data_IF_089732667514
#
_entry.id   IF_089732667514
#
_cell.length_a   1.000
_cell.length_b   1.000
_cell.length_c   1.000
_cell.angle_alpha   90.00
_cell.angle_beta   90.00
_cell.angle_gamma   90.00
#
_symmetry.space_group_name_H-M   'P 1'
#
loop_
_entity.id
_entity.type
_entity.pdbx_description
1 polymer ?
#
# COMPACT_ATOMS: atom_id res chain seq x y z
N UNK A 1 22.70 -5.39 18.86
CA UNK A 1 23.48 -5.66 17.56
C UNK A 1 25.18 -5.19 17.51
N UNK A 2 25.89 -6.54 17.55
CA UNK A 2 27.17 -6.87 17.71
C UNK A 2 28.31 -5.18 16.17
N UNK A 3 29.00 -4.87 17.19
CA UNK A 3 29.51 -3.63 16.73
C UNK A 3 30.48 -4.08 14.96
N UNK A 4 30.53 -5.03 14.94
CA UNK A 4 30.91 -5.45 13.59
C UNK A 4 29.59 -5.05 12.43
N UNK A 5 28.49 -5.37 12.71
CA UNK A 5 27.43 -5.03 12.09
C UNK A 5 26.75 -3.41 11.73
N UNK A 6 27.72 -2.51 12.73
CA UNK A 6 27.42 -1.25 12.77
C UNK A 6 28.39 -0.70 12.03
N UNK A 7 29.83 -1.09 12.33
CA UNK A 7 30.66 -0.77 11.01
C UNK A 7 30.47 -1.32 9.75
N UNK A 8 29.51 -2.04 9.49
CA UNK A 8 29.59 -2.83 8.00
C UNK A 8 28.28 -1.69 7.85
N UNK A 9 27.82 -1.25 8.15
CA UNK A 9 26.04 -0.45 7.91
C UNK A 9 26.73 0.82 7.53
N UNK A 10 27.60 1.42 8.47
CA UNK A 10 28.48 3.04 8.22
C UNK A 10 29.43 2.88 7.24
N UNK A 11 29.82 1.81 6.85
CA UNK A 11 30.64 1.66 5.14
C UNK A 11 29.74 1.73 4.17
N UNK A 12 28.73 0.98 4.27
CA UNK A 12 27.90 0.90 2.76
C UNK A 12 27.11 2.13 2.72
N UNK A 13 26.91 2.71 3.94
CA UNK A 13 26.16 4.41 3.72
C UNK A 13 26.88 5.20 3.09
N UNK A 14 28.46 5.30 3.60
CA UNK A 14 29.43 5.90 3.38
C UNK A 14 29.66 5.78 1.62
N UNK A 15 29.86 4.66 1.42
CA UNK A 15 30.32 4.36 -0.28
C UNK A 15 28.54 4.62 -1.14
N UNK A 16 27.26 4.22 -0.54
CA UNK A 16 26.26 5.06 -1.44
C UNK A 16 26.05 6.33 -1.16
N UNK A 17 26.38 7.12 -0.51
CA UNK A 17 26.86 9.05 -0.58
C UNK A 17 28.01 9.13 -1.20
N UNK A 18 29.29 8.40 -1.51
CA UNK A 18 30.05 9.12 -2.28
C UNK A 18 29.90 8.49 -3.63
N UNK A 19 29.08 7.23 -4.08
CA UNK A 19 28.58 6.95 -5.30
C UNK A 19 27.40 8.23 -5.75
N UNK A 20 26.81 8.05 -4.90
CA UNK A 20 25.98 9.31 -5.47
C UNK A 20 26.62 10.35 -5.46
N UNK A 21 27.19 10.93 -5.06
CA UNK A 21 27.47 12.10 -5.38
C UNK A 21 28.49 12.03 -6.87
N UNK A 22 29.32 11.04 -7.07
CA UNK A 22 29.74 10.77 -8.33
C UNK A 22 28.52 10.56 -9.41
N UNK A 23 27.69 10.17 -9.33
CA UNK A 23 26.88 10.19 -10.18
C UNK A 23 26.29 11.55 -10.02
N UNK A 24 25.82 12.39 -9.60
CA UNK A 24 24.88 13.16 -9.74
C UNK A 24 26.04 14.73 -10.28
N UNK A 25 27.46 14.32 -9.87
CA UNK A 25 28.49 15.07 -10.74
C UNK A 25 28.39 14.83 -12.09
N UNK A 26 28.81 13.77 -12.64
CA UNK A 26 28.71 13.25 -14.06
C UNK A 26 27.63 13.67 -14.75
N UNK A 27 26.50 13.28 -14.56
CA UNK A 27 25.01 13.39 -14.96
C UNK A 27 24.83 14.52 -15.13
N UNK A 28 24.97 15.72 -14.60
CA UNK A 28 24.58 17.27 -14.10
C UNK A 28 25.92 17.85 -13.92
N UNK A 29 25.74 19.31 -14.88
CA UNK A 29 26.73 20.24 -14.77
C UNK A 29 26.28 22.03 -13.85
N UNK A 30 24.72 21.75 -13.78
CA UNK A 30 24.15 23.03 -13.03
C UNK A 30 24.05 22.16 -11.54
N UNK A 31 24.53 22.78 -10.80
CA UNK A 31 24.91 23.18 -9.13
C UNK A 31 23.61 22.35 -8.17
N UNK A 32 22.86 23.27 -8.80
CA UNK A 32 21.29 22.92 -8.09
C UNK A 32 20.86 21.53 -8.81
N UNK A 33 21.03 21.02 -9.45
CA UNK A 33 20.22 19.92 -10.12
C UNK A 33 21.78 18.73 -9.19
N UNK A 34 22.67 19.05 -9.57
CA UNK A 34 23.64 18.36 -9.10
C UNK A 34 22.95 18.03 -7.45
N UNK A 35 23.11 18.56 -6.53
CA UNK A 35 22.54 19.15 -5.11
C UNK A 35 21.32 18.17 -5.03
N UNK A 36 20.17 18.39 -5.94
CA UNK A 36 18.94 17.42 -6.01
C UNK A 36 18.99 16.18 -6.41
N UNK A 37 19.63 15.81 -7.29
CA UNK A 37 19.59 14.90 -7.84
C UNK A 37 20.89 13.66 -6.79
N UNK A 38 21.72 14.55 -5.87
CA UNK A 38 22.30 13.65 -4.75
C UNK A 38 21.79 13.56 -3.81
N UNK A 39 20.92 14.34 -3.51
CA UNK A 39 19.15 14.44 -1.92
C UNK A 39 18.50 12.59 -3.00
N UNK A 40 18.06 12.83 -3.86
CA UNK A 40 17.23 11.77 -4.55
C UNK A 40 18.23 10.30 -4.63
N UNK A 41 19.47 10.21 -5.06
CA UNK A 41 20.56 9.08 -5.25
C UNK A 41 20.55 8.34 -4.01
N UNK A 42 21.17 9.56 -3.11
CA UNK A 42 21.59 9.15 -1.17
C UNK A 42 19.87 8.57 -0.77
N UNK A 43 18.81 9.12 -1.01
CA UNK A 43 17.43 8.52 -0.09
C UNK A 43 16.92 7.80 -0.85
N UNK A 44 16.70 7.51 -1.91
CA UNK A 44 16.43 6.31 -3.06
C UNK A 44 17.34 4.75 -2.35
N UNK A 45 18.40 5.17 -2.69
CA UNK A 45 19.85 3.99 -1.77
C UNK A 45 19.34 3.32 -0.79
N UNK A 46 19.15 4.43 -0.02
CA UNK A 46 18.85 4.06 1.50
C UNK A 46 17.36 3.55 1.79
N UNK A 47 16.28 4.08 1.17
CA UNK A 47 15.66 3.47 1.16
C UNK A 47 15.15 1.90 0.48
N UNK A 48 16.11 1.82 -0.30
CA UNK A 48 16.38 0.32 -1.21
C UNK A 48 17.21 -0.57 -0.55
N UNK A 49 17.60 -0.29 0.30
CA UNK A 49 18.29 -1.21 1.49
C UNK A 49 18.24 -0.84 2.67
N UNK A 50 17.01 -0.68 2.32
CA UNK A 50 16.48 -0.50 3.96
C UNK A 50 17.60 -0.50 5.30
N UNK A 51 18.78 -0.21 5.16
CA UNK A 51 20.08 0.00 6.34
C UNK A 51 19.55 1.27 7.27
N UNK A 52 18.61 2.01 7.33
CA UNK A 52 17.95 2.55 8.51
C UNK A 52 16.02 2.54 8.00
N UNK A 53 15.70 3.11 9.28
CA UNK A 53 14.08 2.83 8.83
C UNK A 53 13.81 4.07 8.08
N UNK A 54 12.82 3.55 7.21
CA UNK A 54 12.27 3.97 5.85
C UNK A 54 11.82 5.67 6.52
N UNK A 55 11.49 5.97 7.57
CA UNK A 55 10.84 7.02 8.14
C UNK A 55 12.50 8.32 8.52
N UNK A 56 13.09 7.37 8.93
CA UNK A 56 14.51 8.14 9.13
C UNK A 56 14.89 8.93 7.76
N UNK A 57 14.66 8.19 6.85
CA UNK A 57 15.46 8.72 5.32
C UNK A 57 14.51 9.56 4.99
N UNK A 58 13.14 9.47 4.79
CA UNK A 58 12.37 10.40 4.67
C UNK A 58 12.41 11.80 5.51
N UNK A 59 12.90 11.82 7.05
CA UNK A 59 13.01 13.34 7.15
C UNK A 59 14.61 13.75 6.99
N UNK A 60 15.54 12.66 6.92
CA UNK A 60 16.48 13.25 6.22
C UNK A 60 16.36 14.25 4.79
N UNK A 61 15.58 14.00 3.96
CA UNK A 61 15.28 14.64 2.55
C UNK A 61 15.30 16.69 3.11
N UNK A 62 14.23 16.94 4.06
CA UNK A 62 14.48 18.32 4.17
C UNK A 62 15.35 19.11 4.98
N UNK A 63 16.45 18.24 5.95
CA UNK A 63 17.70 18.16 6.44
C UNK A 63 18.44 18.37 5.70
N UNK A 64 18.75 17.86 4.68
CA UNK A 64 20.28 17.99 3.83
C UNK A 64 19.48 19.23 3.05
N UNK A 65 18.56 18.83 2.45
CA UNK A 65 18.17 20.22 1.27
C UNK A 65 18.00 21.30 2.13
N UNK A 66 17.80 21.74 2.98
CA UNK A 66 18.41 22.87 3.90
C UNK A 66 19.94 23.00 4.01
N UNK A 67 20.66 22.09 4.62
CA UNK A 67 22.24 22.28 4.54
C UNK A 67 22.78 22.52 3.17
N UNK A 68 22.57 21.56 2.11
CA UNK A 68 22.69 21.97 1.28
C UNK A 68 22.86 23.16 0.34
N UNK A 69 21.54 24.15 1.08
CA UNK A 69 20.95 25.69 0.10
C UNK A 69 20.26 25.24 -0.83
N UNK A 70 19.43 24.32 -0.99
CA UNK A 70 19.00 23.94 -2.36
C UNK A 70 17.29 24.03 -1.74
N UNK A 71 16.97 24.31 -0.91
CA UNK A 71 15.82 25.03 -0.29
C UNK A 71 16.24 25.47 1.24
N UNK A 72 15.15 26.96 1.32
CA UNK A 72 14.88 27.26 2.67
C UNK A 72 14.07 26.13 4.02
N UNK A 73 14.00 26.76 5.05
CA UNK A 73 13.88 25.36 5.77
C UNK A 73 12.60 25.57 5.90
N UNK A 74 11.60 26.64 5.47
CA UNK A 74 10.21 26.76 5.10
C UNK A 74 9.75 25.66 4.21
N UNK A 75 10.30 25.95 2.94
CA UNK A 75 9.91 25.22 1.54
C UNK A 75 10.53 23.96 1.95
N UNK A 76 11.66 23.52 2.69
CA UNK A 76 11.68 21.92 3.19
C UNK A 76 10.66 21.25 3.93
N UNK A 77 10.27 21.80 4.91
CA UNK A 77 9.11 21.41 5.40
C UNK A 77 7.51 21.44 5.04
N UNK A 78 7.21 22.24 4.34
CA UNK A 78 6.31 22.45 3.46
C UNK A 78 5.37 21.22 3.13
N UNK A 79 6.22 20.22 2.72
CA UNK A 79 5.53 19.02 2.37
C UNK A 79 4.36 18.26 3.71
N UNK A 80 5.59 18.32 5.00
CA UNK A 80 4.28 17.70 6.17
C UNK A 80 3.54 18.17 6.39
N UNK A 81 3.19 19.68 6.02
CA UNK A 81 1.87 20.50 6.54
C UNK A 81 0.76 20.18 5.10
N UNK A 82 0.91 19.24 4.14
CA UNK A 82 0.35 19.18 3.06
C UNK A 82 -1.43 18.47 3.63
N UNK A 83 -2.45 18.96 3.30
CA UNK A 83 -3.33 18.19 3.27
C UNK A 83 -3.57 16.97 3.47
N UNK A 84 -2.95 15.95 2.28
CA UNK A 84 -2.75 14.75 2.01
C UNK A 84 -2.16 13.99 3.18
N UNK A 85 -1.44 14.73 3.89
CA UNK A 85 -0.84 13.92 5.07
C UNK A 85 -1.57 13.51 5.46
N UNK A 86 -2.65 14.56 6.28
CA UNK A 86 -3.63 14.01 7.21
C UNK A 86 -5.55 13.50 7.06
N UNK A 87 -5.31 13.55 5.36
CA UNK A 87 -6.08 12.45 4.88
C UNK A 87 -5.43 11.26 5.05
N UNK A 88 -3.88 10.99 5.08
CA UNK A 88 -3.37 9.50 4.88
C UNK A 88 -3.97 9.29 6.31
N UNK A 89 -3.32 10.45 7.65
CA UNK A 89 -2.98 9.88 8.57
C UNK A 89 -4.91 9.32 9.49
N UNK A 90 -6.00 10.08 8.41
CA UNK A 90 -7.34 9.72 8.68
C UNK A 90 -7.49 8.17 8.33
N UNK A 91 -7.69 8.25 7.11
CA UNK A 91 -7.48 6.73 6.78
C UNK A 91 -6.75 5.90 6.66
N UNK A 92 -5.07 5.89 7.12
CA UNK A 92 -4.90 4.26 8.23
C UNK A 92 -5.29 4.38 9.47
N UNK A 93 -5.83 5.17 10.40
CA UNK A 93 -6.45 5.35 11.53
C UNK A 93 -7.68 4.42 11.35
N UNK A 94 -8.44 4.97 10.60
CA UNK A 94 -9.55 4.20 10.13
C UNK A 94 -9.41 2.27 9.73
N UNK A 95 -8.75 2.28 8.98
CA UNK A 95 -7.84 1.19 8.76
C UNK A 95 -7.59 0.26 9.43
N UNK A 96 -6.78 1.10 10.39
CA UNK A 96 -6.19 0.08 11.74
C UNK A 96 -7.13 -0.04 12.62
N UNK A 97 -8.17 0.84 12.92
CA UNK A 97 -9.47 0.40 13.81
C UNK A 97 -10.14 -0.97 13.14
N UNK A 98 -10.04 -0.75 11.80
CA UNK A 98 -11.66 -2.32 10.67
C UNK A 98 -10.14 -3.36 11.33
N UNK A 99 -8.81 -3.65 11.19
CA UNK A 99 -8.11 -4.52 11.76
C UNK A 99 -7.98 -4.84 13.12
N UNK A 100 -8.13 -3.98 13.99
CA UNK A 100 -7.99 -4.27 15.46
C UNK A 100 -9.37 -5.18 15.56
N UNK A 101 -10.49 -4.70 15.21
CA UNK A 101 -11.72 -5.33 15.49
C UNK A 101 -12.38 -6.57 14.54
N UNK A 102 -10.97 -6.99 13.85
CA UNK A 102 -11.17 -8.12 12.86
C UNK A 102 -12.20 -8.23 11.87
N UNK A 103 -12.59 -7.11 11.39
CA UNK A 103 -13.89 -6.83 10.79
C UNK A 103 -13.17 -7.04 8.93
N UNK A 104 -12.30 -6.94 9.03
CA UNK A 104 -11.09 -7.33 7.63
C UNK A 104 -11.07 -8.80 7.55
N UNK A 105 -11.01 -9.49 8.67
CA UNK A 105 -10.71 -10.94 8.72
C UNK A 105 -12.33 -11.43 8.12
N UNK A 106 -12.93 -10.85 9.23
CA UNK A 106 -14.57 -11.17 8.83
C UNK A 106 -15.16 -11.11 7.63
N UNK A 107 -14.97 -9.90 6.60
CA UNK A 107 -14.89 -9.71 5.58
C UNK A 107 -14.86 -10.98 4.75
N UNK A 108 -13.17 -11.80 5.19
CA UNK A 108 -12.91 -12.31 3.83
C UNK A 108 -13.38 -13.87 4.41
N UNK A 109 -13.58 -14.06 5.28
CA UNK A 109 -14.41 -15.26 6.07
C UNK A 109 -15.59 -15.03 5.22
N UNK A 110 -16.19 -14.36 5.30
CA UNK A 110 -17.78 -13.95 5.15
C UNK A 110 -17.81 -14.16 3.37
N UNK A 111 -17.17 -14.14 2.70
CA UNK A 111 -17.21 -14.08 1.02
C UNK A 111 -16.77 -15.68 0.79
N UNK A 112 -15.89 -16.23 1.47
CA UNK A 112 -15.94 -17.27 1.38
C UNK A 112 -16.78 -18.52 1.96
N UNK A 113 -17.30 -18.35 2.31
CA UNK A 113 -18.53 -18.78 3.12
C UNK A 113 -20.02 -18.65 2.13
N UNK A 114 -19.75 -17.48 1.51
CA UNK A 114 -20.90 -17.65 0.60
C UNK A 114 -20.63 -18.12 -0.86
N UNK A 115 -19.65 -18.45 -1.09
CA UNK A 115 -19.34 -18.84 -2.43
C UNK A 115 -19.37 -20.72 -2.41
N UNK A 116 -19.83 -21.50 -1.16
CA UNK A 116 -20.24 -22.47 -0.99
C UNK A 116 -19.01 -23.62 -1.91
N UNK A 117 -18.09 -23.27 -1.50
CA UNK A 117 -17.10 -24.54 -2.05
C UNK A 117 -17.12 -24.27 -3.66
N UNK A 118 -17.31 -23.71 -4.26
CA UNK A 118 -16.89 -22.92 -5.66
C UNK A 118 -15.67 -22.62 -5.67
N UNK A 119 -14.52 -23.61 -6.21
CA UNK A 119 -12.84 -22.89 -6.00
C UNK A 119 -13.15 -21.28 -6.92
N UNK A 120 -13.43 -21.19 -8.17
CA UNK A 120 -12.76 -20.07 -8.65
C UNK A 120 -13.81 -18.94 -8.05
N UNK A 121 -15.07 -18.98 -7.67
CA UNK A 121 -15.51 -17.75 -6.84
C UNK A 121 -14.85 -17.39 -5.53
N UNK A 122 -14.52 -18.56 -4.44
CA UNK A 122 -13.97 -17.74 -3.55
C UNK A 122 -12.18 -17.85 -3.69
N UNK A 123 -11.69 -17.66 -4.97
CA UNK A 123 -10.67 -17.17 -5.37
C UNK A 123 -10.81 -15.65 -5.69
N UNK A 124 -11.61 -15.81 -6.86
CA UNK A 124 -12.40 -14.31 -7.34
C UNK A 124 -12.91 -13.38 -6.10
N UNK A 125 -13.64 -14.25 -5.31
CA UNK A 125 -14.25 -12.88 -4.18
C UNK A 125 -13.00 -12.72 -3.31
N UNK A 126 -11.75 -13.79 -2.73
CA UNK A 126 -10.83 -13.29 -2.11
C UNK A 126 -9.92 -12.10 -2.63
N UNK A 127 -9.92 -12.42 -3.87
CA UNK A 127 -9.28 -10.97 -4.47
C UNK A 127 -10.16 -10.17 -4.48
N UNK A 128 -11.66 -9.87 -4.90
CA UNK A 128 -11.85 -8.38 -4.52
C UNK A 128 -12.12 -8.23 -2.96
N UNK A 129 -12.36 -9.07 -2.08
CA UNK A 129 -11.67 -8.47 -0.90
C UNK A 129 -10.80 -7.89 -0.46
N UNK A 130 -9.55 -8.40 -0.96
CA UNK A 130 -8.09 -8.12 -0.49
C UNK A 130 -8.14 -6.35 -1.75
N UNK A 131 -8.78 -6.63 -2.77
CA UNK A 131 -8.79 -5.02 -3.37
C UNK A 131 -9.12 -4.18 -2.71
N UNK A 132 -10.55 -4.63 -2.30
CA UNK A 132 -11.44 -3.81 -1.69
C UNK A 132 -10.61 -3.07 -0.37
N UNK A 133 -10.59 -4.03 0.72
CA UNK A 133 -9.38 -3.77 1.78
C UNK A 133 -8.41 -2.72 1.50
N UNK A 134 -7.19 -2.92 -0.05
CA UNK A 134 -6.40 -2.68 -0.03
C UNK A 134 -6.84 -1.06 -0.55
N UNK A 135 -7.96 -0.37 -1.16
CA UNK A 135 -8.76 1.15 -1.00
C UNK A 135 -8.15 1.93 0.00
N UNK A 136 -8.32 0.91 0.94
CA UNK A 136 -8.46 1.99 2.59
C UNK A 136 -6.72 1.93 3.42
N UNK A 137 -5.88 1.08 3.17
CA UNK A 137 -4.92 0.59 3.75
C UNK A 137 -3.90 0.20 2.89
N UNK A 138 -2.97 0.40 3.26
CA UNK A 138 -1.99 -0.22 2.47
C UNK A 138 -1.77 -1.00 1.99
N UNK A 139 -0.95 -1.85 0.74
CA UNK A 139 -1.04 -2.50 0.09
C UNK A 139 -0.46 -3.65 0.55
N UNK A 140 1.00 -2.82 0.78
CA UNK A 140 1.60 -3.95 1.90
C UNK A 140 0.74 -4.75 3.68
N UNK A 141 0.19 -3.67 4.04
CA UNK A 141 -0.28 -4.38 5.28
C UNK A 141 -1.61 -5.61 4.58
N UNK A 142 -2.54 -5.02 3.76
CA UNK A 142 -3.26 -5.64 2.94
C UNK A 142 -2.90 -7.13 2.83
N UNK A 143 -1.43 -7.09 1.93
CA UNK A 143 -0.75 -8.48 1.68
C UNK A 143 -0.31 -9.12 2.53
N UNK A 144 0.22 -8.79 3.58
CA UNK A 144 0.81 -9.35 4.74
C UNK A 144 -0.35 -10.13 5.71
N UNK A 145 -1.36 -9.39 5.48
CA UNK A 145 -2.77 -10.11 6.46
C UNK A 145 -3.05 -10.98 5.47
N UNK A 146 -3.62 -10.74 4.32
CA UNK A 146 -4.44 -11.59 3.30
C UNK A 146 -3.62 -13.29 3.05
N UNK A 147 -2.09 -12.80 2.94
CA UNK A 147 -1.13 -14.22 2.07
C UNK A 147 -1.68 -15.33 3.63
N UNK A 148 -1.72 -15.05 4.52
CA UNK A 148 -2.13 -16.23 5.84
C UNK A 148 -3.19 -17.03 5.11
N UNK A 149 -4.24 -16.38 5.37
CA UNK A 149 -5.47 -16.68 4.66
C UNK A 149 -5.82 -17.16 3.68
N UNK A 150 -5.29 -17.00 2.01
CA UNK A 150 -4.53 -17.75 0.91
C UNK A 150 -3.96 -18.57 1.14
N UNK A 151 -3.01 -18.76 2.38
CA UNK A 151 -2.23 -19.96 2.46
C UNK A 151 -3.39 -21.43 2.85
N UNK A 152 -4.10 -20.54 3.73
CA UNK A 152 -5.11 -21.65 4.39
C UNK A 152 -6.42 -22.17 3.59
N UNK A 153 -6.32 -21.51 2.53
CA UNK A 153 -7.74 -21.75 1.87
C UNK A 153 -7.21 -23.50 1.20
N UNK A 154 -5.83 -23.15 0.50
CA UNK A 154 -5.56 -24.30 0.20
C UNK A 154 -4.23 -25.37 0.22
N UNK A 155 -4.87 -26.80 -0.05
CA UNK A 155 -3.51 -27.44 0.80
C UNK A 155 -2.16 -27.42 -0.25
N UNK A 156 -1.02 -27.96 0.29
CA UNK A 156 0.31 -27.66 0.03
C UNK A 156 0.29 -28.76 -1.16
N UNK A 157 -0.78 -29.70 -1.64
CA UNK A 157 -1.39 -30.23 -2.60
C UNK A 157 -1.44 -29.54 -3.87
N UNK A 158 -1.82 -28.56 -3.88
CA UNK A 158 -1.98 -27.68 -5.15
C UNK A 158 -0.72 -26.73 -4.98
N UNK A 159 0.48 -27.02 -5.64
CA UNK A 159 1.33 -25.70 -5.33
C UNK A 159 1.21 -24.75 -6.65
N UNK A 160 0.67 -24.80 -7.76
CA UNK A 160 0.24 -23.65 -8.60
C UNK A 160 -1.10 -22.71 -8.39
N UNK A 161 -2.11 -23.48 -7.53
CA UNK A 161 -2.72 -22.81 -6.91
C UNK A 161 -2.72 -21.92 -5.83
N UNK A 162 -1.85 -22.05 -5.14
CA UNK A 162 -1.10 -21.49 -4.01
C UNK A 162 -0.06 -20.47 -4.43
N UNK A 163 0.17 -20.67 -5.69
CA UNK A 163 1.02 -19.52 -6.06
C UNK A 163 0.54 -18.38 -6.60
N UNK A 164 -0.56 -18.90 -7.34
CA UNK A 164 -1.92 -18.21 -7.81
C UNK A 164 -2.21 -17.02 -6.64
N UNK A 165 -2.46 -17.94 -5.71
CA UNK A 165 -3.38 -16.87 -4.44
C UNK A 165 -2.48 -16.31 -3.75
N UNK A 166 -1.03 -16.68 -3.36
CA UNK A 166 0.03 -15.54 -3.07
C UNK A 166 0.39 -14.40 -3.80
N UNK A 167 0.60 -14.73 -5.26
CA UNK A 167 0.67 -13.56 -5.86
C UNK A 167 -0.29 -12.60 -6.69
N UNK A 168 -1.82 -13.62 -6.33
CA UNK A 168 -2.76 -12.92 -6.50
C UNK A 168 -3.04 -11.67 -5.84
N UNK A 169 -2.88 -12.14 -4.30
CA UNK A 169 -3.02 -11.25 -3.25
C UNK A 169 -2.53 -10.12 -3.79
N UNK A 170 -0.89 -9.95 -3.87
CA UNK A 170 -0.46 -8.82 -3.70
C UNK A 170 -0.73 -7.87 -5.15
N UNK A 171 -0.99 -8.76 -5.90
CA UNK A 171 -1.73 -8.05 -7.38
C UNK A 171 -3.26 -7.04 -6.90
N UNK A 172 -3.69 -7.97 -6.63
CA UNK A 172 -5.06 -7.61 -6.28
C UNK A 172 -5.26 -6.17 -5.47
N UNK A 173 -3.91 -6.35 -3.80
CA UNK A 173 -3.83 -5.40 -3.29
C UNK A 173 -3.41 -4.39 -4.05
N UNK A 174 -2.58 -4.66 -4.74
CA UNK A 174 -1.67 -3.08 -5.28
C UNK A 174 -2.86 -2.77 -6.29
N UNK A 175 -3.50 -3.48 -7.10
CA UNK A 175 -4.59 -2.63 -8.06
C UNK A 175 -5.73 -1.81 -7.54
N UNK A 176 -6.51 -2.61 -6.29
CA UNK A 176 -7.23 -2.07 -5.01
C UNK A 176 -6.58 -0.97 -4.62
N UNK A 177 -5.43 -0.69 -4.29
CA UNK A 177 -4.89 0.61 -3.69
C UNK A 177 -4.73 2.19 -4.61
N UNK A 178 -5.02 1.61 -5.47
CA UNK A 178 -5.27 2.68 -6.94
C UNK A 178 -6.95 3.36 -6.56
N UNK A 179 -8.03 2.15 -6.66
CA UNK A 179 -9.19 2.64 -6.52
C UNK A 179 -9.45 3.86 -5.68
N UNK A 180 -9.02 4.18 -4.49
CA UNK A 180 -9.01 5.66 -3.42
C UNK A 180 -7.90 6.36 -3.57
N UNK A 181 -7.59 7.45 -3.55
CA UNK A 181 -6.81 8.22 -2.90
C UNK A 181 -5.71 8.10 -2.57
N UNK A 182 -6.08 7.28 -1.14
CA UNK A 182 -6.10 6.84 0.30
C UNK A 182 -5.25 5.69 -0.03
N UNK A 183 -5.66 4.75 -0.87
CA UNK A 183 -4.98 3.07 -1.18
C UNK A 183 -3.15 3.43 -1.23
N UNK A 184 -2.73 4.26 -1.45
CA UNK A 184 -1.30 3.99 -2.01
C UNK A 184 -0.71 6.18 -1.97
N UNK A 185 0.50 5.98 -1.69
CA UNK A 185 0.79 7.14 -1.61
C UNK A 185 0.87 7.66 -2.90
N UNK A 186 1.38 7.16 -3.29
CA UNK A 186 1.80 7.15 -4.92
C UNK A 186 0.43 8.34 -5.68
N UNK A 187 -0.97 8.03 -5.22
CA UNK A 187 -1.86 8.41 -5.82
C UNK A 187 -2.28 9.82 -5.16
N UNK A 188 -2.06 9.61 -3.79
CA UNK A 188 -1.70 11.89 -3.42
C UNK A 188 -0.65 12.41 -3.65
N UNK A 189 0.21 12.01 -3.92
CA UNK A 189 1.29 12.55 -4.59
C UNK A 189 0.30 13.49 -6.14
N UNK A 190 -0.34 12.46 -6.81
CA UNK A 190 -0.39 12.71 -8.16
C UNK A 190 -1.70 13.78 -7.90
N UNK A 191 -2.74 13.28 -6.93
CA UNK A 191 -3.85 14.49 -6.44
C UNK A 191 -3.54 15.42 -5.84
N UNK A 192 -2.47 15.89 -5.23
CA UNK A 192 -2.06 17.13 -4.90
C UNK A 192 -1.30 17.76 -5.91
N UNK A 193 -0.43 16.94 -6.96
CA UNK A 193 -0.20 17.63 -8.62
C UNK A 193 -1.22 17.96 -9.38
N UNK A 194 -2.12 17.49 -9.51
CA UNK A 194 -3.48 17.68 -10.33
C UNK A 194 -4.38 18.56 -10.04
N UNK A 195 -4.22 18.71 -8.31
CA UNK A 195 -5.43 19.73 -7.48
C UNK A 195 -6.71 19.01 -7.68
N UNK A 196 -7.09 17.61 -7.99
CA UNK A 196 -8.09 17.10 -7.75
C UNK A 196 -8.72 16.54 -6.47
N UNK A 197 -9.64 16.70 -6.28
CA UNK A 197 -10.29 15.99 -5.27
C UNK A 197 -10.64 14.80 -4.71
N UNK A 198 -11.10 14.30 -3.86
CA UNK A 198 -11.59 12.94 -3.31
C UNK A 198 -12.27 12.14 -4.51
N UNK A 199 -13.42 12.59 -5.32
CA UNK A 199 -14.70 12.11 -6.04
C UNK A 199 -14.16 12.00 -6.83
N UNK A 200 -13.24 12.77 -7.70
CA UNK A 200 -12.49 13.24 -9.15
C UNK A 200 -11.23 11.97 -9.15
N UNK A 201 -10.64 11.74 -8.01
CA UNK A 201 -9.92 10.48 -7.97
C UNK A 201 -10.52 8.96 -8.30
N UNK A 202 -11.83 9.17 -7.37
CA UNK A 202 -12.58 7.83 -7.25
C UNK A 202 -13.25 7.50 -8.15
N UNK A 203 -13.80 8.89 -9.43
CA UNK A 203 -14.26 8.26 -10.39
C UNK A 203 -13.71 8.04 -11.74
N UNK A 204 -12.05 7.98 -11.41
CA UNK A 204 -10.97 7.14 -12.81
C UNK A 204 -10.58 6.15 -11.94
N UNK A 205 -10.07 5.74 -10.64
CA UNK A 205 -9.52 5.14 -9.77
C UNK A 205 -9.94 3.79 -9.78
N UNK A 206 -11.40 3.92 -9.13
CA UNK A 206 -12.08 2.80 -9.14
C UNK A 206 -12.30 2.32 -10.48
N UNK A 207 -13.38 2.64 -11.28
CA UNK A 207 -13.20 2.30 -12.64
C UNK A 207 -11.65 1.46 -13.13
N UNK A 208 -10.87 2.56 -13.10
CA UNK A 208 -9.62 1.21 -13.69
C UNK A 208 -9.06 0.41 -12.62
N UNK A 209 -9.36 0.30 -11.41
CA UNK A 209 -9.52 -0.78 -10.71
C UNK A 209 -10.49 -2.04 -11.21
N UNK A 210 -11.69 -1.27 -11.66
CA UNK A 210 -12.70 -2.70 -11.83
C UNK A 210 -12.13 -2.95 -13.11
N UNK A 211 -11.69 -2.41 -14.40
CA UNK A 211 -11.21 -3.17 -15.86
C UNK A 211 -10.05 -4.02 -15.48
N UNK A 212 -8.96 -3.33 -14.63
CA UNK A 212 -7.69 -3.91 -14.63
C UNK A 212 -7.67 -5.45 -13.69
N UNK A 213 -8.76 -5.56 -12.52
CA UNK A 213 -8.99 -6.71 -11.87
C UNK A 213 -9.15 -7.80 -12.41
N UNK A 214 -9.92 -8.67 -13.48
CA UNK A 214 -10.10 -9.19 -14.42
C UNK A 214 -8.63 -9.74 -15.24
N UNK A 215 -8.29 -7.93 -15.93
CA UNK A 215 -7.09 -8.36 -16.83
C UNK A 215 -5.60 -9.41 -15.74
N UNK A 216 -5.70 -8.74 -14.34
CA UNK A 216 -4.86 -9.54 -13.96
C UNK A 216 -4.86 -10.81 -13.45
N UNK A 217 -6.15 -11.27 -12.89
CA UNK A 217 -6.25 -12.53 -12.71
C UNK A 217 -6.48 -13.45 -14.05
N UNK A 218 -7.17 -12.77 -14.96
CA UNK A 218 -6.30 -13.42 -15.97
C UNK A 218 -4.99 -13.61 -16.79
N UNK A 219 -4.18 -12.91 -16.40
CA UNK A 219 -2.96 -13.19 -16.55
C UNK A 219 -1.87 -14.40 -15.97
N UNK A 220 -2.25 -14.14 -14.45
CA UNK A 220 -2.57 -15.16 -13.38
C UNK A 220 -2.71 -16.21 -14.18
N UNK A 221 -3.97 -16.78 -14.41
CA UNK A 221 -4.24 -17.74 -14.64
C UNK A 221 -3.86 -18.62 -15.86
N UNK A 222 -3.33 -17.68 -16.86
CA UNK A 222 -2.82 -18.26 -18.16
C UNK A 222 -0.73 -18.48 -17.47
N UNK A 223 -0.44 -17.82 -17.06
CA UNK A 223 1.10 -18.01 -16.68
C UNK A 223 1.21 -19.28 -15.77
N UNK A 224 0.42 -19.22 -14.74
CA UNK A 224 0.60 -20.15 -13.79
C UNK A 224 0.11 -21.71 -13.81
N UNK A 225 -1.36 -21.46 -14.52
CA UNK A 225 -2.04 -22.93 -15.15
C UNK A 225 -2.10 -23.99 -13.93
N UNK A 226 -3.37 -22.96 -12.71
CA UNK A 226 -3.40 -23.57 -11.48
C UNK A 226 -3.69 -25.04 -11.72
N UNK A 227 -3.99 -26.19 -10.83
CA UNK A 227 -4.73 -27.16 -10.93
C UNK A 227 -6.56 -27.26 -11.25
N UNK A 228 -7.01 -27.97 -11.97
CA UNK A 228 -8.43 -27.79 -12.72
C UNK A 228 -9.41 -28.32 -10.91
N UNK A 229 -8.61 -29.31 -10.83
CA UNK A 229 -9.94 -30.34 -9.41
C UNK A 229 -8.82 -30.05 -8.30
N UNK A 230 -9.84 -28.54 -7.80
CA UNK A 230 -9.22 -28.83 -6.16
C UNK A 230 -10.31 -28.47 -5.20
N UNK A 231 -9.93 -28.77 -4.03
CA UNK A 231 -10.61 -29.03 -2.98
C UNK A 231 -10.15 -27.93 -1.86
N UNK A 232 -11.25 -26.99 -1.53
CA UNK A 232 -11.03 -26.01 -0.43
C UNK A 232 -10.89 -26.03 0.61
N UNK A 233 -10.08 -26.15 1.49
CA UNK A 233 -10.21 -26.10 2.82
C UNK A 233 -11.40 -25.48 3.54
N UNK A 234 -11.69 -26.27 4.38
CA UNK A 234 -12.56 -25.00 5.49
C UNK A 234 -11.84 -24.18 5.88
N UNK A 235 -12.11 -23.11 5.93
CA UNK A 235 -11.56 -21.87 6.64
C UNK A 235 -12.36 -21.94 8.16
N UNK A 236 -11.22 -22.25 9.07
CA UNK A 236 -12.53 -22.32 10.53
C UNK A 236 -12.88 -21.01 10.42
N UNK A 237 -14.39 -21.30 10.73
CA UNK A 237 -15.20 -19.63 10.83
C UNK A 237 -14.41 -19.21 12.36
N UNK A 238 -13.78 -17.55 11.97
CA UNK A 238 -13.25 -17.01 13.10
C UNK A 238 -14.68 -16.53 13.72
N UNK A 239 -14.82 -16.60 14.66
CA UNK A 239 -16.22 -16.06 15.99
C UNK A 239 -16.02 -14.97 15.80
N UNK A 240 -16.57 -14.54 14.97
CA UNK A 240 -16.37 -12.89 14.86
C UNK A 240 -17.81 -12.28 15.58
N UNK A 241 -17.82 -11.55 16.71
CA UNK A 241 -18.51 -10.91 17.63
C UNK A 241 -18.77 -9.48 17.30
N UNK A 242 -19.97 -9.13 16.73
CA UNK A 242 -20.46 -7.56 16.72
C UNK A 242 -20.33 -6.62 17.72
N UNK A 243 -18.97 -6.30 18.13
CA UNK A 243 -19.41 -5.86 19.73
C UNK A 243 -20.29 -4.51 19.25
N UNK A 244 -19.94 -3.64 20.30
CA UNK A 244 -20.75 -1.86 19.77
C UNK A 244 -19.81 -1.12 19.38
N UNK A 245 -18.80 -1.85 19.79
CA UNK A 245 -16.70 -0.92 19.16
C UNK A 245 -17.03 -1.28 17.83
N UNK A 246 -16.98 -2.94 17.24
CA UNK A 246 -16.83 -3.22 16.04
C UNK A 246 -17.67 -2.33 15.23
N UNK A 247 -19.28 -2.55 15.33
CA UNK A 247 -20.44 -1.54 14.84
C UNK A 247 -20.05 -0.38 14.64
N UNK A 248 -19.29 0.49 15.74
CA UNK A 248 -18.92 1.91 16.36
C UNK A 248 -18.45 2.27 14.71
N UNK A 249 -17.15 1.49 14.71
CA UNK A 249 -16.00 1.40 13.83
C UNK A 249 -16.70 1.38 12.20
N UNK A 250 -17.65 0.25 12.09
CA UNK A 250 -18.40 0.48 10.55
C UNK A 250 -18.77 1.48 10.33
N UNK A 251 -19.79 2.18 11.39
CA UNK A 251 -20.16 3.97 10.94
C UNK A 251 -19.78 4.47 10.94
N UNK A 252 -18.15 4.75 11.49
CA UNK A 252 -17.06 5.83 11.55
C UNK A 252 -16.70 5.44 10.26
N UNK A 253 -16.29 4.48 9.56
CA UNK A 253 -15.82 4.52 8.53
C UNK A 253 -16.77 4.95 7.34
N UNK A 254 -18.08 4.45 7.11
CA UNK A 254 -18.86 4.83 6.58
C UNK A 254 -19.03 5.73 6.54
N UNK A 255 -18.95 7.10 7.70
CA UNK A 255 -19.58 8.12 7.69
C UNK A 255 -17.73 9.17 6.87
N UNK A 256 -17.13 8.52 7.63
CA UNK A 256 -16.06 9.23 6.80
C UNK A 256 -15.78 9.17 5.50
N UNK A 257 -15.90 7.93 4.76
CA UNK A 257 -16.23 8.09 3.25
C UNK A 257 -17.07 8.40 2.48
N UNK A 258 -18.10 8.69 2.64
CA UNK A 258 -19.19 9.20 2.74
C UNK A 258 -19.06 10.86 2.42
N UNK A 259 -18.39 11.28 3.91
CA UNK A 259 -17.72 13.19 4.26
C UNK A 259 -16.81 12.86 2.98
N UNK A 260 -16.16 12.49 2.77
CA UNK A 260 -15.11 12.33 1.78
C UNK A 260 -15.34 12.38 0.21
N UNK A 261 -16.59 11.75 -0.26
CA UNK A 261 -17.21 11.50 -1.40
C UNK A 261 -17.87 12.52 -1.47
N UNK A 262 -18.10 13.36 -0.57
CA UNK A 262 -18.84 14.79 -0.55
C UNK A 262 -18.48 16.18 -0.32
N UNK A 263 -16.98 15.80 -0.21
CA UNK A 263 -16.46 16.52 0.49
C UNK A 263 -16.36 18.50 -0.89
N UNK A 264 -16.19 17.94 -1.41
CA UNK A 264 -16.64 19.23 -2.65
C UNK A 264 -17.98 20.12 -1.93
N UNK A 265 -19.01 19.69 -1.96
CA UNK A 265 -20.48 20.31 -1.66
C UNK A 265 -20.13 20.58 -0.08
N UNK A 266 -19.58 20.00 0.92
CA UNK A 266 -18.95 20.11 2.52
C UNK A 266 -17.97 21.74 2.32
N UNK A 267 -17.65 22.39 1.63
CA UNK A 267 -16.37 23.13 1.58
C UNK A 267 -16.94 24.01 0.72
N UNK A 268 -18.25 24.51 -0.13
CA UNK A 268 -19.48 25.59 -0.53
C UNK A 268 -19.87 25.73 0.35
#
# INVERSE_FOLDING_TARGET
MSEFALSKKIIVIALGVLFSAFLSYIFFSDAQLQKGFFILFVCAGLWMTEIIPLAVTALLVPVISYFLKVLDAGAAMAPFSSTIIYLFMGGFTLAALLQKHGIDRWLANAVIGITKGRVWLSVIGFFAVTSFLSMWMSNTATTAMMIPIAVALVGSEYPKMRTMLILGTAYAANIGGNGTMVGSPPNGIAVSALDIDFFEWFAVGFPTMLILFPFVIFSLWIIIKPESKIALNKVENVDFEWTPRAKGTVVLFVFTVICWIFSRYINE
#
